data_IF_414272015517
#
_entry.id   IF_414272015517
#
_cell.length_a   1.000
_cell.length_b   1.000
_cell.length_c   1.000
_cell.angle_alpha   90.00
_cell.angle_beta   90.00
_cell.angle_gamma   90.00
#
_symmetry.space_group_name_H-M   'P 1'
#
loop_
_entity.id
_entity.type
_entity.pdbx_description
1 polymer ?
#
# COMPACT_ATOMS: atom_id res chain seq x y z
N UNK A 1 -5.85 2.92 -15.26
CA UNK A 1 -4.22 2.63 -15.67
C UNK A 1 -4.59 2.59 -17.21
N UNK A 2 -3.74 2.07 -18.00
CA UNK A 2 -3.59 1.34 -19.56
C UNK A 2 -2.85 0.30 -19.30
N UNK A 3 -3.83 -0.77 -19.25
CA UNK A 3 -2.91 -2.68 -18.79
C UNK A 3 -2.80 -3.01 -19.94
N UNK A 4 -3.25 -3.07 -21.03
CA UNK A 4 -3.03 -3.80 -22.15
C UNK A 4 -2.11 -2.94 -23.13
N UNK A 5 -1.69 -1.50 -22.80
CA UNK A 5 -0.89 -0.76 -23.53
C UNK A 5 -1.87 -0.22 -25.24
N UNK A 6 -2.98 -0.38 -24.88
CA UNK A 6 -3.72 -0.09 -26.17
C UNK A 6 -4.11 1.55 -26.64
N UNK A 7 -3.96 2.28 -25.59
CA UNK A 7 -4.25 3.61 -25.32
C UNK A 7 -5.38 4.22 -24.46
N UNK A 8 -6.16 3.38 -24.31
CA UNK A 8 -7.40 3.75 -23.70
C UNK A 8 -7.29 3.06 -22.23
N UNK A 9 -8.10 3.92 -21.62
CA UNK A 9 -7.51 4.29 -19.86
C UNK A 9 -8.55 3.06 -19.38
N UNK A 10 -8.54 1.87 -18.50
CA UNK A 10 -9.01 1.01 -18.05
C UNK A 10 -9.13 0.94 -16.72
N UNK A 11 -10.70 0.48 -16.15
CA UNK A 11 -10.90 0.07 -14.93
C UNK A 11 -9.95 -1.38 -13.70
N UNK A 12 -9.53 -1.33 -13.02
CA UNK A 12 -9.24 -1.96 -12.32
C UNK A 12 -10.11 -1.90 -11.03
N UNK A 13 -10.82 -3.05 -10.50
CA UNK A 13 -11.48 -3.46 -9.70
C UNK A 13 -11.30 -4.12 -8.37
N UNK A 14 -11.14 -4.06 -7.02
CA UNK A 14 -10.98 -5.17 -6.54
C UNK A 14 -12.44 -5.13 -5.75
N UNK A 15 -12.87 -6.39 -5.67
CA UNK A 15 -14.25 -6.43 -4.75
C UNK A 15 -14.04 -7.99 -3.46
N UNK A 16 -14.08 -7.15 -2.42
CA UNK A 16 -14.07 -8.04 -1.35
C UNK A 16 -14.94 -8.64 -1.01
N UNK A 17 -16.10 -8.47 -1.49
CA UNK A 17 -17.37 -9.38 -1.41
C UNK A 17 -17.42 -11.11 -2.28
N UNK A 18 -16.48 -10.66 -3.29
CA UNK A 18 -16.86 -11.77 -4.46
C UNK A 18 -15.03 -11.92 -4.25
N UNK A 19 -14.21 -11.72 -3.46
CA UNK A 19 -12.59 -12.33 -3.32
C UNK A 19 -12.22 -11.91 -4.75
N UNK A 20 -12.41 -11.64 -5.56
CA UNK A 20 -11.62 -11.30 -6.93
C UNK A 20 -10.93 -10.11 -7.69
N UNK A 21 -10.38 -9.90 -8.39
CA UNK A 21 -9.94 -8.75 -9.39
C UNK A 21 -10.81 -8.50 -10.47
N UNK A 22 -11.18 -7.64 -10.78
CA UNK A 22 -11.75 -7.22 -12.22
C UNK A 22 -10.65 -6.44 -13.01
N UNK A 23 -10.48 -6.87 -14.24
CA UNK A 23 -9.86 -5.67 -15.37
C UNK A 23 -11.59 -5.65 -15.77
N UNK A 24 -11.81 -4.28 -16.40
CA UNK A 24 -12.42 -3.93 -17.16
C UNK A 24 -11.63 -2.80 -18.26
N UNK A 25 -11.46 -3.50 -19.60
CA UNK A 25 -10.84 -3.13 -20.51
C UNK A 25 -11.89 -2.14 -21.37
N UNK A 26 -11.32 -1.40 -21.48
CA UNK A 26 -12.11 -0.14 -22.21
C UNK A 26 -11.54 -0.21 -23.76
N UNK A 27 -12.10 -0.63 -24.55
CA UNK A 27 -12.16 -0.58 -26.19
C UNK A 27 -12.21 0.93 -27.09
N UNK A 28 -12.14 1.97 -26.27
CA UNK A 28 -11.64 3.36 -26.77
C UNK A 28 -13.59 4.22 -26.89
N UNK A 29 -14.68 2.95 -26.94
CA UNK A 29 -15.60 3.77 -27.29
C UNK A 29 -16.80 4.21 -25.78
N UNK A 30 -15.67 3.84 -24.13
CA UNK A 30 -15.97 4.12 -22.99
C UNK A 30 -17.14 2.62 -22.67
N UNK A 31 -17.03 1.51 -23.73
CA UNK A 31 -17.81 0.27 -23.73
C UNK A 31 -16.61 -0.38 -22.97
N UNK A 32 -16.95 -1.39 -21.89
CA UNK A 32 -16.11 -1.88 -21.13
C UNK A 32 -16.42 -2.96 -20.98
N UNK A 33 -15.67 -4.25 -21.39
CA UNK A 33 -15.47 -5.90 -21.29
C UNK A 33 -14.81 -6.02 -19.95
N UNK A 34 -15.20 -6.94 -19.71
CA UNK A 34 -15.20 -7.84 -18.24
C UNK A 34 -14.19 -8.95 -18.21
N UNK A 35 -13.31 -8.72 -17.55
CA UNK A 35 -12.48 -9.40 -17.55
C UNK A 35 -11.72 -10.58 -15.76
N UNK A 36 -11.96 -11.58 -15.49
CA UNK A 36 -11.00 -11.89 -13.98
C UNK A 36 -9.76 -11.87 -14.07
N UNK A 37 -9.10 -11.81 -13.34
CA UNK A 37 -8.30 -11.73 -13.47
C UNK A 37 -7.46 -12.91 -12.27
N UNK A 38 -7.37 -14.04 -13.03
CA UNK A 38 -7.00 -15.84 -12.62
C UNK A 38 -5.61 -15.38 -11.95
N UNK A 39 -5.31 -16.05 -10.69
CA UNK A 39 -3.82 -16.07 -10.45
C UNK A 39 -3.30 -18.03 -10.55
N UNK A 40 -1.39 -17.36 -10.71
CA UNK A 40 -0.68 -18.91 -10.97
C UNK A 40 -1.35 -19.97 -9.63
N UNK A 41 -1.22 -19.87 -8.29
CA UNK A 41 -1.74 -19.91 -7.40
C UNK A 41 -2.79 -19.75 -6.09
N UNK A 42 -3.60 -20.58 -5.21
CA UNK A 42 -4.19 -19.61 -4.46
C UNK A 42 -3.62 -18.62 -3.59
N UNK A 43 -4.01 -17.95 -2.65
CA UNK A 43 -3.83 -17.19 -1.48
C UNK A 43 -3.76 -18.13 -0.48
N UNK A 44 -3.04 -17.69 0.28
CA UNK A 44 -2.94 -18.67 1.67
C UNK A 44 -4.52 -18.65 2.48
N UNK A 45 -4.46 -19.61 3.06
CA UNK A 45 -6.29 -20.12 3.63
C UNK A 45 -6.66 -19.42 4.29
N UNK A 46 -7.66 -18.65 4.02
CA UNK A 46 -8.31 -17.16 4.86
C UNK A 46 -7.58 -15.96 4.58
N UNK A 47 -7.00 -15.98 3.54
CA UNK A 47 -6.86 -14.48 2.84
C UNK A 47 -7.69 -14.44 1.53
N UNK A 48 -7.86 -13.11 1.37
CA UNK A 48 -8.97 -12.37 0.11
C UNK A 48 -8.07 -11.46 -0.32
N UNK A 49 -8.08 -10.71 -1.41
CA UNK A 49 -7.92 -9.59 -1.69
C UNK A 49 -8.77 -8.54 -1.36
N UNK A 50 -8.19 -7.48 -0.71
CA UNK A 50 -9.63 -6.35 0.17
C UNK A 50 -10.10 -5.44 -0.91
N UNK A 51 -9.07 -5.56 -2.16
CA UNK A 51 -9.50 -4.40 -3.37
C UNK A 51 -9.69 -2.73 -2.59
N UNK A 52 -9.28 -2.18 -0.97
CA UNK A 52 -8.96 -1.16 -0.88
C UNK A 52 -7.79 0.04 -1.38
N UNK A 53 -7.01 -0.85 -1.48
CA UNK A 53 -5.88 -0.44 -2.47
C UNK A 53 -4.69 -1.26 -3.16
N UNK A 54 -4.64 -0.69 -4.19
CA UNK A 54 -3.63 -1.21 -5.17
C UNK A 54 -2.94 -0.21 -6.28
N UNK A 55 -1.72 -0.31 -6.14
CA UNK A 55 -1.03 0.75 -6.68
C UNK A 55 -0.55 -0.46 -7.89
N UNK A 56 -0.02 0.35 -8.91
CA UNK A 56 1.11 -0.11 -10.18
C UNK A 56 2.16 0.57 -10.71
N UNK A 57 3.20 -0.57 -11.08
CA UNK A 57 4.46 0.08 -11.57
C UNK A 57 4.41 -1.09 -12.20
N UNK A 58 6.10 -1.33 -13.42
CA UNK A 58 6.71 -2.15 -13.47
C UNK A 58 7.83 -2.82 -12.69
N UNK A 59 7.32 -3.64 -12.04
CA UNK A 59 8.19 -4.39 -10.88
C UNK A 59 9.30 -4.83 -11.08
N UNK A 60 9.10 -5.57 -12.46
CA UNK A 60 10.10 -6.99 -12.55
C UNK A 60 11.10 -6.31 -14.12
N UNK A 61 10.68 -4.89 -14.16
CA UNK A 61 11.44 -4.49 -15.41
C UNK A 61 11.23 -4.94 -16.93
N UNK A 62 9.98 -5.47 -16.96
CA UNK A 62 9.65 -6.23 -18.36
C UNK A 62 8.83 -5.47 -19.23
N UNK A 63 8.19 -3.93 -18.79
CA UNK A 63 7.61 -2.95 -19.62
C UNK A 63 6.22 -3.65 -19.88
N UNK A 64 5.53 -4.15 -18.52
CA UNK A 64 4.34 -3.91 -18.01
C UNK A 64 3.53 -4.13 -16.32
N UNK A 65 2.71 -3.39 -16.60
CA UNK A 65 2.21 -3.07 -15.17
C UNK A 65 1.66 -4.21 -14.21
N UNK A 66 2.96 -4.31 -13.20
CA UNK A 66 2.53 -5.15 -12.39
C UNK A 66 1.07 -4.70 -10.53
N UNK A 67 0.75 -5.15 -10.75
CA UNK A 67 -0.49 -4.63 -9.58
C UNK A 67 0.34 -5.14 -8.14
N UNK A 68 0.27 -3.81 -7.11
CA UNK A 68 0.75 -4.14 -5.58
C UNK A 68 -0.68 -4.15 -5.24
N UNK A 69 -1.11 -5.47 -4.10
CA UNK A 69 -2.35 -5.29 -3.69
C UNK A 69 -2.32 -5.76 -2.09
N UNK A 70 -2.61 -5.12 -1.57
CA UNK A 70 -3.12 -5.35 0.13
C UNK A 70 -4.21 -6.48 0.65
N UNK A 71 -4.01 -7.40 0.45
CA UNK A 71 -4.09 -9.07 1.34
C UNK A 71 -4.99 -9.06 2.48
N UNK A 72 -5.95 -9.47 2.94
CA UNK A 72 -6.57 -9.36 4.18
C UNK A 72 -5.83 -11.02 4.94
N UNK A 73 -5.70 -10.91 5.91
CA UNK A 73 -5.69 -9.56 6.86
C UNK A 73 -4.13 -8.86 7.08
N UNK A 74 -3.56 -9.76 6.77
CA UNK A 74 -2.17 -8.54 7.01
C UNK A 74 -1.09 -8.42 6.27
N UNK A 75 -1.46 -9.17 4.39
CA UNK A 75 -0.21 -9.21 3.85
C UNK A 75 -0.35 -8.69 2.59
N UNK A 76 1.11 -8.07 2.02
CA UNK A 76 0.95 -7.57 0.78
C UNK A 76 1.36 -8.42 -0.40
N UNK A 77 1.04 -8.49 -1.68
CA UNK A 77 1.29 -9.59 -2.84
C UNK A 77 1.62 -8.56 -4.04
N UNK A 78 2.64 -8.64 -4.62
CA UNK A 78 2.41 -8.82 -6.67
C UNK A 78 1.73 -9.77 -7.06
N UNK A 79 1.29 -8.64 -7.53
CA UNK A 79 0.82 -9.75 -9.29
C UNK A 79 0.89 -9.59 -10.46
N UNK A 80 2.22 -10.48 -11.32
CA UNK A 80 3.09 -10.16 -11.75
C UNK A 80 2.05 -10.24 -13.27
N UNK A 81 1.68 -9.61 -14.20
CA UNK A 81 1.13 -8.87 -15.36
C UNK A 81 2.18 -9.83 -16.94
N UNK A 82 0.93 -11.10 -16.92
CA UNK A 82 1.86 -11.51 -17.85
C UNK A 82 1.54 -11.12 -20.00
N UNK A 83 2.43 -11.41 -20.57
CA UNK A 83 2.14 -10.93 -21.83
C UNK A 83 0.62 -10.75 -22.80
N UNK A 84 0.05 -11.75 -22.07
CA UNK A 84 -1.36 -11.46 -22.52
C UNK A 84 -2.60 -11.02 -21.11
N UNK A 85 -2.87 -9.89 -20.52
CA UNK A 85 -3.66 -9.30 -19.14
C UNK A 85 -4.56 -10.62 -19.14
N UNK A 86 -5.27 -11.43 -20.01
CA UNK A 86 -6.29 -12.71 -20.28
C UNK A 86 -5.56 -14.21 -19.58
N UNK A 87 -4.42 -13.91 -19.35
CA UNK A 87 -3.82 -15.10 -18.99
C UNK A 87 -3.62 -15.30 -17.81
N UNK A 88 -3.13 -16.49 -16.37
CA UNK A 88 -2.91 -16.27 -15.27
C UNK A 88 -2.06 -15.65 -14.96
N UNK A 89 -2.05 -14.40 -14.28
CA UNK A 89 -1.00 -14.02 -13.50
C UNK A 89 -0.16 -14.88 -12.48
N UNK A 90 1.34 -14.54 -12.49
CA UNK A 90 1.74 -15.53 -11.35
C UNK A 90 1.71 -14.16 -9.89
N UNK A 91 1.68 -15.02 -9.02
CA UNK A 91 1.36 -14.32 -7.55
C UNK A 91 2.89 -13.90 -6.70
N UNK A 92 3.15 -13.33 -6.02
CA UNK A 92 4.41 -13.70 -5.01
C UNK A 92 3.90 -12.76 -3.84
N UNK A 93 4.09 -13.45 -2.46
CA UNK A 93 3.24 -12.62 -1.50
C UNK A 93 5.34 -11.57 -0.76
N UNK A 94 4.95 -10.34 -0.91
CA UNK A 94 6.25 -9.64 -0.48
C UNK A 94 6.67 -9.71 1.26
N UNK A 95 5.51 -9.45 2.04
CA UNK A 95 5.59 -9.98 3.41
C UNK A 95 4.27 -9.42 4.54
N UNK A 96 4.41 -9.87 5.47
CA UNK A 96 3.20 -9.70 6.62
C UNK A 96 3.59 -8.88 7.10
N UNK A 97 2.60 -7.63 8.05
CA UNK A 97 2.57 -6.95 9.03
C UNK A 97 1.56 -7.15 9.94
N UNK A 98 1.29 -9.01 10.39
CA UNK A 98 0.55 -9.26 11.78
C UNK A 98 1.19 -8.80 13.31
N UNK A 99 0.71 -8.67 14.10
CA UNK A 99 -1.06 -8.89 13.93
C UNK A 99 -1.66 -7.81 13.47
N UNK A 100 -1.36 -6.85 12.90
CA UNK A 100 -1.79 -5.77 12.46
C UNK A 100 -1.95 -6.30 10.66
N UNK A 101 -3.93 -5.20 10.53
CA UNK A 101 -4.10 -5.36 9.70
C UNK A 101 -4.49 -4.37 8.50
N UNK A 102 -3.32 -4.73 7.41
CA UNK A 102 -3.01 -4.49 6.26
C UNK A 102 -4.61 -3.93 5.99
N UNK A 103 -4.48 -2.12 5.51
CA UNK A 103 -5.65 -1.28 4.32
C UNK A 103 -4.69 -1.48 3.68
N UNK A 104 -3.67 -0.47 3.49
CA UNK A 104 -3.00 0.43 2.11
C UNK A 104 -1.98 0.04 1.93
N UNK A 105 -1.23 0.43 -0.04
CA UNK A 105 -0.21 0.04 -0.32
C UNK A 105 0.03 1.48 -1.34
N UNK A 106 1.64 2.15 -1.67
CA UNK A 106 1.97 2.68 -2.07
C UNK A 106 3.49 2.44 -2.63
N UNK A 107 3.52 2.70 -3.49
CA UNK A 107 5.01 2.76 -4.77
C UNK A 107 5.64 3.60 -4.67
N UNK A 108 6.65 3.61 -4.40
CA UNK A 108 7.77 4.63 -4.22
C UNK A 108 9.09 3.60 -4.29
N UNK A 109 10.33 4.80 -5.15
CA UNK A 109 11.66 4.43 -4.75
C UNK A 109 12.11 5.34 -3.84
N UNK A 110 11.97 4.50 -2.59
CA UNK A 110 11.91 5.11 -1.24
C UNK A 110 13.36 5.49 -0.93
N UNK A 111 14.41 4.44 -1.26
CA UNK A 111 15.91 4.75 -0.88
C UNK A 111 16.72 5.19 -1.96
N UNK A 112 16.12 5.53 -2.81
CA UNK A 112 16.72 5.53 -4.40
C UNK A 112 17.62 5.09 -4.79
N UNK A 113 17.08 4.13 -4.95
CA UNK A 113 18.09 2.99 -5.45
C UNK A 113 17.94 2.75 -6.86
N UNK A 114 16.80 3.05 -7.67
CA UNK A 114 16.34 3.13 -8.50
C UNK A 114 15.04 1.79 -8.56
N UNK A 115 14.99 1.27 -8.00
CA UNK A 115 13.82 -0.11 -7.89
C UNK A 115 12.71 0.59 -7.11
N UNK A 116 11.47 0.05 -7.45
CA UNK A 116 9.98 0.17 -6.84
C UNK A 116 10.14 0.02 -5.10
N UNK A 117 9.70 0.55 -3.92
CA UNK A 117 9.25 -0.56 -2.79
C UNK A 117 8.00 0.33 -2.37
N UNK A 118 7.86 -0.65 -1.46
CA UNK A 118 6.21 -0.92 -0.93
C UNK A 118 5.97 -0.48 0.30
N UNK A 119 4.84 1.04 0.33
CA UNK A 119 4.91 1.51 1.55
C UNK A 119 3.48 1.48 2.17
N UNK A 120 3.28 0.98 3.51
CA UNK A 120 1.91 0.20 3.99
C UNK A 120 1.47 1.00 4.95
N UNK A 121 0.10 0.95 5.13
CA UNK A 121 -0.41 1.69 6.11
C UNK A 121 -1.82 0.22 6.83
N UNK A 122 -1.51 0.20 8.13
CA UNK A 122 -2.49 -0.78 8.97
C UNK A 122 -3.97 0.04 9.29
N UNK A 123 -4.85 -0.73 9.83
CA UNK A 123 -5.99 0.00 11.14
C UNK A 123 -5.43 -0.68 12.54
N UNK A 124 -5.90 -0.26 13.46
CA UNK A 124 -6.42 -0.94 14.69
C UNK A 124 -7.44 -1.14 14.48
N UNK A 125 -8.11 -2.97 15.19
CA UNK A 125 -9.48 -3.22 15.64
C UNK A 125 -9.71 -2.10 16.95
N UNK A 126 -11.33 -1.50 16.37
CA UNK A 126 -11.64 -0.66 17.43
C UNK A 126 -10.96 0.83 16.59
N UNK A 127 -10.88 1.34 15.78
CA UNK A 127 -9.96 2.57 15.80
C UNK A 127 -10.84 3.96 15.92
N UNK A 128 -12.47 3.37 16.40
CA UNK A 128 -13.49 4.42 16.79
C UNK A 128 -13.65 4.14 18.21
N UNK A 129 -13.21 3.12 18.81
CA UNK A 129 -13.02 3.14 20.26
C UNK A 129 -11.86 3.66 21.06
N UNK A 130 -12.19 3.90 22.14
CA UNK A 130 -11.74 4.40 23.49
C UNK A 130 -10.46 3.50 23.51
N UNK A 131 -9.00 4.37 23.59
CA UNK A 131 -7.89 3.63 24.30
C UNK A 131 -7.62 2.73 25.06
N UNK A 132 -8.08 2.27 25.96
CA UNK A 132 -8.66 1.94 27.11
C UNK A 132 -7.94 0.68 27.61
N UNK A 133 -7.69 -0.17 26.13
CA UNK A 133 -7.05 -1.16 26.51
C UNK A 133 -5.62 -1.74 25.91
N UNK A 134 -4.67 -2.35 27.04
CA UNK A 134 -3.78 -2.64 27.34
C UNK A 134 -3.33 -4.31 26.20
N UNK A 135 -3.98 -4.33 25.56
CA UNK A 135 -4.18 -6.30 24.98
C UNK A 135 -3.03 -5.94 23.43
N UNK A 136 -1.87 -6.30 23.66
CA UNK A 136 -0.36 -6.35 22.89
C UNK A 136 -1.01 -7.08 21.56
N UNK A 137 -1.94 -8.18 21.74
CA UNK A 137 -2.68 -9.49 20.91
C UNK A 137 -3.47 -8.40 19.93
N UNK A 138 -3.87 -7.45 20.00
CA UNK A 138 -4.89 -6.58 19.14
C UNK A 138 -4.02 -6.07 18.58
N UNK A 139 -4.51 -5.82 16.85
CA UNK A 139 -4.24 -5.52 15.68
C UNK A 139 -4.01 -3.72 16.17
N UNK A 140 -2.51 -3.35 15.69
CA UNK A 140 -2.26 -2.09 16.18
C UNK A 140 -2.48 -1.15 14.33
N UNK A 141 -2.62 0.09 14.25
CA UNK A 141 -2.14 1.29 13.75
C UNK A 141 -0.81 1.23 13.28
N UNK A 142 -0.50 1.02 12.13
CA UNK A 142 0.90 0.34 11.91
C UNK A 142 1.52 0.82 10.17
N UNK A 143 2.56 1.75 10.06
CA UNK A 143 3.23 1.79 8.75
C UNK A 143 4.85 1.16 8.41
N UNK A 144 4.76 0.60 7.46
CA UNK A 144 5.92 -0.36 7.37
C UNK A 144 6.07 0.07 5.78
N UNK A 145 7.10 0.04 5.54
CA UNK A 145 7.74 0.22 4.08
C UNK A 145 9.19 -1.48 4.07
N UNK A 146 8.13 -1.79 2.53
CA UNK A 146 9.37 -2.97 1.85
C UNK A 146 9.94 -2.35 1.66
N UNK A 147 11.34 -3.07 1.71
CA UNK A 147 12.59 -2.42 0.85
C UNK A 147 12.91 -3.43 -0.09
N UNK A 148 12.68 -3.17 -1.89
CA UNK A 148 13.60 -4.48 -2.59
C UNK A 148 14.68 -4.07 -2.94
N UNK A 149 15.33 -5.28 -2.46
CA UNK A 149 16.50 -5.63 -2.88
C UNK A 149 16.80 -6.81 -3.94
N UNK A 150 16.21 -6.64 -4.92
CA UNK A 150 15.99 -7.38 -6.26
C UNK A 150 15.51 -9.15 -6.00
N UNK A 151 16.15 -9.54 -4.88
CA UNK A 151 16.00 -10.88 -4.50
C UNK A 151 15.14 -11.42 -3.44
N UNK A 152 14.97 -10.30 -2.70
CA UNK A 152 14.47 -10.15 -1.79
C UNK A 152 13.71 -8.71 -0.62
N UNK A 153 12.59 -8.83 -0.36
CA UNK A 153 12.02 -7.86 0.53
C UNK A 153 12.56 -7.91 1.95
N UNK A 154 12.75 -6.45 2.57
CA UNK A 154 13.23 -6.32 3.67
C UNK A 154 11.89 -5.27 4.49
N UNK A 155 11.71 -5.85 5.86
CA UNK A 155 10.80 -4.95 6.16
C UNK A 155 10.83 -4.20 7.19
N UNK A 156 10.72 -3.04 6.82
CA UNK A 156 11.10 -1.95 8.02
C UNK A 156 10.15 -1.33 8.58
N UNK A 157 10.14 -1.22 9.82
CA UNK A 157 8.82 -0.43 10.62
C UNK A 157 9.27 0.98 10.90
N UNK A 158 8.12 1.40 10.77
CA UNK A 158 7.90 3.40 11.17
C UNK A 158 7.46 3.72 12.02
N UNK A 159 6.25 2.96 12.32
CA UNK A 159 5.17 3.25 13.60
C UNK A 159 4.26 2.50 14.02
N UNK A 160 4.00 2.21 14.76
CA UNK A 160 2.83 1.11 15.52
C UNK A 160 2.06 1.90 16.55
N UNK A 161 0.90 2.44 16.30
CA UNK A 161 0.01 2.74 17.44
C UNK A 161 -0.95 1.94 17.52
N UNK A 162 -1.41 2.35 19.37
CA UNK A 162 -3.01 2.15 19.62
C UNK A 162 -3.97 1.91 18.43
N UNK A 163 -4.17 3.03 18.17
CA UNK A 163 -5.20 4.16 17.32
C UNK A 163 -4.38 4.58 16.24
N UNK A 164 -5.20 4.03 15.02
CA UNK A 164 -4.53 4.63 13.82
C UNK A 164 -5.58 3.88 12.64
N UNK A 165 -5.64 4.59 11.65
CA UNK A 165 -6.18 4.16 10.53
C UNK A 165 -5.53 4.71 9.15
N UNK A 166 -4.65 3.97 8.43
CA UNK A 166 -4.11 4.81 7.68
C UNK A 166 -4.51 4.35 5.73
N UNK A 167 -5.40 4.65 5.66
CA UNK A 167 -6.47 4.39 4.51
C UNK A 167 -5.60 4.65 3.30
N UNK A 168 -4.30 6.09 3.06
CA UNK A 168 -4.14 5.92 2.07
C UNK A 168 -2.48 7.03 2.09
N UNK A 169 -1.98 6.54 1.09
CA UNK A 169 -0.37 7.71 1.53
C UNK A 169 -0.56 7.44 -0.46
N UNK A 170 -0.04 9.05 -0.45
CA UNK A 170 0.54 9.61 -1.85
C UNK A 170 2.04 9.59 -1.59
N UNK A 171 3.33 9.41 -2.20
CA UNK A 171 4.23 9.42 -2.40
C UNK A 171 4.93 11.14 -3.12
N UNK A 172 5.27 11.95 -2.95
CA UNK A 172 5.87 13.23 -3.14
C UNK A 172 6.61 13.56 -2.51
N UNK A 173 7.58 14.26 -3.20
CA UNK A 173 8.79 15.32 -2.51
C UNK A 173 8.46 16.65 -1.77
N UNK A 174 7.75 16.64 -0.89
CA UNK A 174 6.54 18.20 -0.93
C UNK A 174 8.03 19.17 -0.06
N UNK A 175 8.86 19.20 0.45
CA UNK A 175 9.72 19.66 0.99
C UNK A 175 10.78 20.50 -0.17
N UNK A 176 11.22 19.95 -1.32
CA UNK A 176 11.92 20.28 -2.47
C UNK A 176 13.58 19.88 -1.62
N UNK A 177 13.58 18.65 -1.25
CA UNK A 177 14.71 18.13 -0.35
C UNK A 177 15.32 16.96 -1.58
N UNK A 178 15.10 16.68 -2.26
CA UNK A 178 14.41 15.64 -3.30
C UNK A 178 15.17 14.05 -2.51
N UNK A 179 14.20 13.88 -1.47
CA UNK A 179 14.05 12.61 -1.02
C UNK A 179 12.09 12.24 -1.24
N UNK A 180 11.73 11.33 -1.09
CA UNK A 180 10.40 11.05 -1.43
C UNK A 180 9.31 10.91 0.18
N UNK A 181 8.78 11.80 0.26
CA UNK A 181 7.86 11.96 2.05
C UNK A 181 6.39 10.81 1.40
N UNK A 182 5.91 11.25 2.58
CA UNK A 182 4.41 10.37 2.10
C UNK A 182 3.33 11.40 2.47
N UNK A 183 2.45 11.91 2.52
CA UNK A 183 1.20 12.48 2.55
C UNK A 183 -0.22 11.38 2.92
N UNK A 184 -0.28 10.98 4.16
CA UNK A 184 -1.52 9.84 4.28
C UNK A 184 -2.62 10.71 5.06
N UNK A 185 -3.82 9.62 4.68
CA UNK A 185 -4.49 10.05 5.50
C UNK A 185 -5.24 9.65 6.81
N UNK A 186 -5.72 9.84 8.26
CA UNK A 186 -5.78 8.91 9.14
C UNK A 186 -7.08 9.38 9.58
N UNK A 187 -8.29 8.26 9.39
CA UNK A 187 -9.35 8.75 9.27
C UNK A 187 -9.73 7.38 10.73
N UNK A 188 -10.84 8.19 11.12
CA UNK A 188 -12.01 7.09 12.43
C UNK A 188 -10.83 7.27 13.87
N UNK A 189 -9.60 7.88 13.94
CA UNK A 189 -9.08 8.08 15.38
C UNK A 189 -8.91 8.98 15.60
N UNK A 190 -10.05 9.39 16.30
CA UNK A 190 -10.25 10.46 17.26
C UNK A 190 -9.50 10.43 18.67
N UNK A 191 -8.68 11.47 19.10
CA UNK A 191 -8.58 12.85 18.03
C UNK A 191 -7.62 12.90 17.37
N UNK A 192 -7.32 12.04 16.60
CA UNK A 192 -6.08 12.02 15.34
C UNK A 192 -6.15 11.68 14.05
N UNK A 193 -7.24 12.31 13.95
CA UNK A 193 -7.93 12.41 12.52
C UNK A 193 -7.38 13.43 11.76
N UNK A 194 -7.54 13.02 10.40
CA UNK A 194 -6.66 14.29 9.34
C UNK A 194 -5.59 13.71 8.45
N UNK A 195 -5.34 14.72 7.92
CA UNK A 195 -3.74 14.46 7.14
C UNK A 195 -2.37 14.68 7.39
N UNK A 196 -2.18 14.19 7.48
CA UNK A 196 -0.24 13.64 8.37
C UNK A 196 0.68 13.57 6.96
N UNK A 197 1.87 14.33 7.15
CA UNK A 197 3.13 14.37 6.54
C UNK A 197 3.97 13.50 7.24
N UNK A 198 4.24 12.62 6.85
CA UNK A 198 5.80 11.74 7.21
C UNK A 198 6.80 12.43 6.42
N UNK A 199 7.27 12.83 6.99
CA UNK A 199 8.71 13.66 5.91
C UNK A 199 9.72 12.51 6.50
N UNK A 200 10.67 11.89 5.04
CA UNK A 200 11.50 11.43 5.15
C UNK A 200 12.84 12.33 5.12
N UNK A 201 13.73 11.82 5.84
CA UNK A 201 15.25 12.44 6.38
C UNK A 201 16.29 11.23 6.22
N UNK A 202 17.03 11.84 5.38
CA UNK A 202 18.42 10.81 5.06
C UNK A 202 19.20 11.75 5.68
N UNK A 203 19.79 10.65 6.77
CA UNK A 203 21.33 10.51 7.07
C UNK A 203 22.21 11.19 6.14
N UNK A 204 23.64 11.39 6.77
CA UNK A 204 25.07 11.66 6.14
C UNK A 204 25.44 10.49 6.03
N UNK A 205 24.91 9.10 6.26
CA UNK A 205 25.07 7.90 6.07
C UNK A 205 24.67 6.93 5.14
N UNK A 206 23.75 7.69 4.51
CA UNK A 206 22.89 7.00 3.24
C UNK A 206 21.46 6.05 4.19
N UNK A 207 21.55 6.21 5.78
CA UNK A 207 20.52 5.37 6.03
C UNK A 207 19.23 6.20 5.82
N UNK A 208 18.05 5.44 5.28
CA UNK A 208 16.74 6.23 5.28
C UNK A 208 16.41 5.85 6.50
N UNK A 209 15.83 7.31 7.20
CA UNK A 209 14.84 7.18 8.51
C UNK A 209 13.58 8.32 8.56
N UNK A 210 12.78 7.36 9.17
CA UNK A 210 11.33 8.52 9.09
C UNK A 210 11.00 8.86 10.28
N UNK A 211 10.74 10.28 10.30
CA UNK A 211 10.44 10.91 11.65
C UNK A 211 9.14 11.42 11.82
N UNK A 212 8.99 11.74 12.53
CA UNK A 212 7.45 11.97 13.48
C UNK A 212 6.35 12.75 12.37
N UNK A 213 5.60 11.76 12.14
CA UNK A 213 4.55 12.33 11.68
C UNK A 213 3.91 13.57 11.82
N UNK A 214 3.96 15.15 11.07
CA UNK A 214 3.30 16.42 11.06
C UNK A 214 1.77 16.37 10.71
N UNK A 215 0.74 16.81 11.47
CA UNK A 215 -0.34 17.37 10.82
C UNK A 215 0.18 17.99 10.34
N UNK A 216 -1.05 18.30 8.96
CA UNK A 216 -0.95 19.48 8.09
C UNK A 216 -2.39 20.26 8.12
N UNK A 217 -2.91 19.90 9.30
CA UNK A 217 -3.78 20.82 9.74
C UNK A 217 -3.86 21.68 10.48
N UNK A 218 -4.73 22.77 10.47
CA UNK A 218 -3.80 24.50 11.83
C UNK A 218 -3.85 24.01 13.72
N UNK A 219 -4.32 22.92 14.01
CA UNK A 219 -3.99 22.32 14.91
C UNK A 219 -3.18 21.20 15.14
N UNK A 220 -2.22 21.66 15.40
CA UNK A 220 -1.25 20.85 15.75
C UNK A 220 -1.09 19.87 17.05
N UNK A 221 -1.86 18.91 16.94
CA UNK A 221 -1.80 17.96 18.39
C UNK A 221 -0.29 17.47 18.01
N UNK A 222 0.39 17.73 19.74
CA UNK A 222 1.34 16.93 19.50
C UNK A 222 1.42 15.35 19.01
N UNK A 223 2.24 14.58 18.54
CA UNK A 223 2.47 13.38 18.72
C UNK A 223 2.62 12.81 20.02
N UNK A 224 1.78 12.09 20.99
CA UNK A 224 3.00 11.77 22.11
C UNK A 224 3.49 10.31 21.58
N UNK A 225 4.95 10.29 22.17
CA UNK A 225 5.66 9.77 21.69
C UNK A 225 5.50 8.26 22.66
#
# INVERSE_FOLDING_TARGET
>A
IDLDLDGDMDIIVGSRGEQRILWLENNGDFEFIEHEINFSKPLEKGSWITGFNMDYSDINDDGRLDIVSSVWPSSVYILYQPSDPNETWDIEKVGSIEPDMLVSVALADINGDGYQDIFSGSYSLGSRDKDDTNDTNRSYGSVVWFENNIDSWKKNNILRRKRGMYDKWIPVDLDDDNDIDFIGTRGNSEPYDGVLWLEQLRSDNSETVFFPARMIDSESVPFDD
#
